data_IF_135967926922
#
_entry.id   IF_135967926922
#
_cell.length_a   1.000
_cell.length_b   1.000
_cell.length_c   1.000
_cell.angle_alpha   90.00
_cell.angle_beta   90.00
_cell.angle_gamma   90.00
#
_symmetry.space_group_name_H-M   'P 1'
#
loop_
_entity.id
_entity.type
_entity.pdbx_description
1 polymer ?
#
# COMPACT_ATOMS: atom_id res chain seq x y z
N UNK A 1 -47.96 -71.00 5.40
CA UNK A 1 -47.93 -69.09 5.14
C UNK A 1 -46.75 -68.89 6.24
N UNK A 2 -45.83 -68.48 6.07
CA UNK A 2 -44.24 -68.26 6.84
C UNK A 2 -43.44 -67.24 6.13
N UNK A 3 -43.43 -66.18 6.44
CA UNK A 3 -42.66 -65.41 6.05
C UNK A 3 -41.42 -64.88 6.56
N UNK A 4 -40.39 -65.06 5.60
CA UNK A 4 -38.67 -64.88 6.65
C UNK A 4 -38.54 -63.44 6.10
N UNK A 5 -38.19 -62.99 7.31
CA UNK A 5 -37.42 -61.35 7.30
C UNK A 5 -36.24 -60.87 6.76
N UNK A 6 -35.78 -60.51 5.75
CA UNK A 6 -34.12 -60.72 5.48
C UNK A 6 -33.95 -59.21 5.96
N UNK A 7 -32.07 -59.03 6.41
CA UNK A 7 -32.07 -57.77 6.90
C UNK A 7 -31.64 -56.62 5.78
N UNK A 8 -31.58 -55.69 5.64
CA UNK A 8 -31.89 -54.61 4.83
C UNK A 8 -29.95 -54.06 5.41
N UNK A 9 -29.20 -54.49 4.64
CA UNK A 9 -27.43 -53.68 4.49
C UNK A 9 -27.92 -52.34 4.19
N UNK A 10 -27.70 -51.35 5.28
CA UNK A 10 -27.39 -49.53 4.89
C UNK A 10 -26.26 -49.60 4.56
N UNK A 11 -25.60 -49.25 3.58
CA UNK A 11 -24.27 -48.92 2.85
C UNK A 11 -23.90 -47.53 3.23
N UNK A 12 -23.64 -46.74 4.19
CA UNK A 12 -23.20 -45.66 3.95
C UNK A 12 -21.63 -44.74 3.19
N UNK A 13 -21.82 -44.66 2.04
CA UNK A 13 -21.16 -43.90 1.81
C UNK A 13 -20.61 -42.20 2.04
N UNK A 14 -19.57 -42.62 2.82
CA UNK A 14 -18.68 -40.89 3.18
C UNK A 14 -18.17 -40.87 2.14
N UNK A 15 -18.26 -39.70 1.56
CA UNK A 15 -17.20 -38.72 0.47
C UNK A 15 -16.86 -37.95 1.32
N UNK A 16 -15.52 -38.52 1.48
CA UNK A 16 -14.53 -37.69 1.91
C UNK A 16 -14.33 -36.50 1.13
N UNK A 17 -14.84 -35.08 0.67
CA UNK A 17 -14.37 -33.86 -0.25
C UNK A 17 -13.06 -33.64 0.63
N UNK A 18 -11.56 -34.17 0.08
CA UNK A 18 -10.56 -33.37 0.46
C UNK A 18 -9.97 -32.40 -1.23
N UNK A 19 -10.17 -31.08 -0.19
CA UNK A 19 -10.18 -29.44 -0.91
C UNK A 19 -8.68 -29.93 -0.88
N UNK A 20 -8.41 -30.60 -2.95
CA UNK A 20 -7.67 -30.05 -3.48
C UNK A 20 -6.85 -28.82 -3.02
N UNK A 21 -6.01 -27.95 -3.04
CA UNK A 21 -5.16 -26.55 -2.55
C UNK A 21 -4.40 -26.70 -4.12
N UNK A 22 -5.46 -25.94 -4.73
CA UNK A 22 -4.96 -25.47 -6.33
C UNK A 22 -3.73 -24.79 -6.32
N UNK A 23 -2.21 -25.06 -6.03
CA UNK A 23 -1.05 -24.18 -6.31
C UNK A 23 -1.28 -23.72 -7.88
N UNK A 24 -0.66 -22.72 -7.86
CA UNK A 24 -0.61 -21.72 -9.22
C UNK A 24 -0.24 -22.50 -9.86
N UNK A 25 -0.62 -22.35 -11.23
CA UNK A 25 -0.39 -22.85 -12.75
C UNK A 25 0.89 -22.19 -13.06
N UNK A 26 2.40 -23.30 -13.23
CA UNK A 26 3.34 -23.13 -13.62
C UNK A 26 3.64 -21.90 -14.27
N UNK A 27 3.00 -21.46 -15.02
CA UNK A 27 2.92 -20.60 -16.67
C UNK A 27 2.02 -19.40 -16.36
N UNK A 28 1.47 -19.30 -15.16
CA UNK A 28 1.15 -17.75 -15.36
C UNK A 28 1.71 -16.45 -15.97
N UNK A 29 1.44 -15.85 -16.79
CA UNK A 29 2.19 -15.01 -17.40
C UNK A 29 2.42 -13.59 -16.55
N UNK A 30 3.84 -13.33 -16.92
CA UNK A 30 4.20 -12.05 -16.00
C UNK A 30 3.58 -10.98 -16.49
N UNK A 31 3.31 -10.00 -15.24
CA UNK A 31 2.11 -8.58 -15.41
C UNK A 31 2.77 -7.50 -14.36
N UNK A 32 2.16 -6.62 -15.19
CA UNK A 32 2.79 -5.36 -14.37
C UNK A 32 1.58 -4.31 -13.65
N UNK A 33 2.16 -4.14 -12.11
CA UNK A 33 1.45 -2.82 -11.33
C UNK A 33 2.01 -1.68 -11.78
N UNK A 34 0.66 -0.71 -11.70
CA UNK A 34 1.25 0.47 -11.80
C UNK A 34 1.51 0.92 -10.27
N UNK A 35 2.09 1.73 -9.71
CA UNK A 35 2.11 2.74 -7.98
C UNK A 35 2.35 3.75 -8.63
N UNK A 36 1.18 4.58 -8.28
CA UNK A 36 0.98 6.17 -8.45
C UNK A 36 1.17 6.79 -7.04
N UNK A 37 1.84 7.49 -7.10
CA UNK A 37 1.82 8.73 -5.53
C UNK A 37 1.28 9.69 -5.61
N UNK A 38 0.42 10.26 -4.69
CA UNK A 38 -0.12 11.41 -5.05
C UNK A 38 0.50 12.16 -4.31
N UNK A 39 0.96 12.89 -5.17
CA UNK A 39 2.27 13.79 -4.89
C UNK A 39 2.28 15.75 -5.05
N UNK A 40 1.15 16.18 -5.91
CA UNK A 40 1.12 17.41 -6.46
C UNK A 40 0.31 18.16 -5.41
N UNK A 41 1.40 18.94 -4.83
CA UNK A 41 1.13 20.25 -4.10
C UNK A 41 0.50 21.33 -4.18
N UNK A 42 -0.60 21.55 -5.58
CA UNK A 42 -0.93 22.83 -5.67
C UNK A 42 -2.08 22.56 -6.82
N UNK A 43 -2.64 24.03 -7.02
CA UNK A 43 -3.51 24.05 -7.92
C UNK A 43 -3.67 23.76 -9.36
N UNK A 44 -2.16 22.50 -9.56
CA UNK A 44 -2.53 21.78 -10.78
C UNK A 44 -1.97 20.58 -10.75
N UNK A 45 -2.44 20.01 -9.03
CA UNK A 45 -2.56 19.09 -8.55
C UNK A 45 -3.39 17.57 -9.39
N UNK A 46 -4.73 18.00 -10.01
CA UNK A 46 -5.70 17.51 -10.63
C UNK A 46 -5.35 17.46 -12.38
N UNK A 47 -4.72 18.09 -12.66
CA UNK A 47 -4.02 18.50 -14.18
C UNK A 47 -2.92 16.99 -13.94
N UNK A 48 -1.96 17.11 -13.14
CA UNK A 48 -1.02 16.49 -12.95
C UNK A 48 -1.67 14.89 -12.43
N UNK A 49 -2.17 14.47 -11.60
CA UNK A 49 -2.57 13.81 -11.51
C UNK A 49 -3.42 12.54 -12.64
N UNK A 50 -4.22 13.15 -13.29
CA UNK A 50 -5.13 13.39 -14.85
C UNK A 50 -4.07 12.73 -15.32
N UNK A 51 -2.99 13.60 -16.00
CA UNK A 51 -1.88 13.63 -16.62
C UNK A 51 -1.31 11.84 -16.44
N UNK A 52 -1.11 11.71 -15.36
CA UNK A 52 -0.13 10.53 -14.61
C UNK A 52 -0.81 9.19 -14.96
N UNK A 53 -2.57 8.99 -14.59
CA UNK A 53 -3.23 8.20 -14.78
C UNK A 53 -2.98 7.64 -16.49
N UNK A 54 -3.25 9.42 -17.05
CA UNK A 54 -3.27 8.80 -18.36
C UNK A 54 -1.96 8.27 -19.30
N UNK A 55 -0.85 8.40 -18.26
CA UNK A 55 0.48 7.75 -18.77
C UNK A 55 0.49 6.55 -18.43
N UNK A 56 -0.16 6.18 -16.81
CA UNK A 56 -0.24 4.93 -16.09
C UNK A 56 -1.35 3.82 -17.68
N UNK A 57 -2.14 4.22 -17.92
CA UNK A 57 -3.14 3.74 -18.85
C UNK A 57 -2.01 2.77 -19.72
N UNK A 58 -1.24 3.70 -20.37
CA UNK A 58 -0.70 3.50 -21.70
C UNK A 58 0.53 2.02 -21.22
N UNK A 59 0.87 2.38 -19.96
CA UNK A 59 1.85 0.92 -19.68
C UNK A 59 0.76 -0.85 -19.74
N UNK A 60 -0.60 0.22 -19.49
CA UNK A 60 -1.48 -1.34 -19.79
C UNK A 60 -1.46 -2.41 -18.36
N UNK A 61 -0.79 -1.62 -17.29
CA UNK A 61 -1.17 -2.87 -16.32
C UNK A 61 -1.82 -3.45 -15.82
N UNK A 62 -2.11 -5.01 -14.99
CA UNK A 62 -3.30 -5.39 -14.71
C UNK A 62 -3.92 -4.80 -13.99
N UNK A 63 -3.49 -3.78 -13.31
CA UNK A 63 -4.01 -3.31 -11.74
C UNK A 63 -2.93 -1.88 -11.27
N UNK A 64 -3.97 -1.04 -10.98
CA UNK A 64 -3.05 0.80 -10.40
C UNK A 64 -3.09 0.90 -9.27
N UNK A 65 -2.20 1.02 -8.42
CA UNK A 65 -1.87 1.32 -7.29
C UNK A 65 -2.48 2.88 -6.98
N UNK A 66 -3.16 3.57 -6.52
CA UNK A 66 -3.02 4.81 -5.98
C UNK A 66 -2.17 4.90 -4.27
N UNK A 67 -1.59 5.77 -4.03
CA UNK A 67 -0.80 6.18 -3.00
C UNK A 67 -0.93 7.84 -2.27
N UNK A 68 -2.44 7.78 -1.77
CA UNK A 68 -2.96 9.03 -1.39
C UNK A 68 -3.75 9.52 -2.38
N UNK A 69 -4.51 10.46 -1.52
CA UNK A 69 -5.78 11.20 -2.16
C UNK A 69 -5.25 12.59 -2.62
N UNK A 70 -4.47 13.05 -1.55
CA UNK A 70 -4.14 14.19 -1.34
C UNK A 70 -2.46 14.43 -1.05
N UNK A 71 -1.65 15.51 -0.72
CA UNK A 71 -0.60 16.17 -0.35
C UNK A 71 -0.73 16.49 0.75
N UNK A 72 0.21 17.47 1.40
CA UNK A 72 -0.13 17.68 2.92
C UNK A 72 -0.35 19.40 2.66
N UNK A 73 -0.29 19.45 2.05
CA UNK A 73 -0.98 21.45 1.61
C UNK A 73 -2.25 21.25 1.64
N UNK A 74 -2.81 21.03 0.56
CA UNK A 74 -4.68 20.43 0.06
C UNK A 74 -5.10 20.12 1.40
N UNK A 75 -6.02 20.82 1.04
CA UNK A 75 -7.42 21.27 2.56
C UNK A 75 -8.35 19.69 2.39
N UNK A 76 -8.09 19.67 3.60
CA UNK A 76 -9.10 17.86 4.08
C UNK A 76 -10.87 18.30 3.54
N UNK A 77 -11.18 18.78 2.65
CA UNK A 77 -12.58 18.68 1.87
C UNK A 77 -13.38 17.89 1.48
N UNK A 78 -14.51 17.33 2.13
CA UNK A 78 -15.19 16.81 1.24
C UNK A 78 -15.01 16.87 -0.77
N UNK A 79 -15.09 18.27 -1.01
CA UNK A 79 -15.01 18.68 -2.22
C UNK A 79 -14.07 18.04 -2.78
N UNK A 80 -12.85 18.22 -2.17
CA UNK A 80 -11.21 18.13 -2.91
C UNK A 80 -11.37 16.02 -2.68
N UNK A 81 -12.14 15.60 -1.46
CA UNK A 81 -12.10 13.69 -1.65
C UNK A 81 -13.01 13.58 -3.20
N UNK A 82 -14.40 14.12 -3.42
CA UNK A 82 -15.02 13.63 -4.02
C UNK A 82 -14.22 14.21 -5.80
N UNK A 83 -13.71 14.92 -5.64
CA UNK A 83 -13.57 15.22 -7.31
C UNK A 83 -11.94 14.51 -7.29
N UNK A 84 -11.14 13.89 -6.44
CA UNK A 84 -10.33 13.18 -6.54
C UNK A 84 -10.28 12.10 -6.49
N UNK A 85 -11.95 11.36 -6.25
CA UNK A 85 -13.05 10.05 -6.25
C UNK A 85 -12.78 10.11 -8.05
N UNK A 86 -13.52 11.33 -8.36
CA UNK A 86 -14.24 10.96 -9.93
C UNK A 86 -12.74 11.24 -10.68
N UNK A 87 -11.30 11.54 -10.31
CA UNK A 87 -10.53 11.24 -11.18
C UNK A 87 -9.73 9.86 -11.23
N UNK A 88 -9.44 9.56 -9.86
CA UNK A 88 -9.25 7.92 -10.15
C UNK A 88 -10.49 7.38 -10.61
N UNK A 89 -11.46 7.39 -10.59
CA UNK A 89 -12.28 6.48 -11.71
C UNK A 89 -11.95 6.84 -12.65
N UNK A 90 -11.26 7.36 -13.49
CA UNK A 90 -11.08 7.95 -14.95
C UNK A 90 -10.48 6.92 -15.31
N UNK A 91 -9.35 5.98 -14.91
CA UNK A 91 -8.37 5.27 -15.09
C UNK A 91 -9.06 4.31 -15.85
N UNK A 92 -8.29 3.41 -16.38
CA UNK A 92 -8.69 2.56 -18.06
C UNK A 92 -8.52 1.30 -17.72
N UNK A 93 -7.91 0.99 -16.16
CA UNK A 93 -7.63 -0.32 -15.05
C UNK A 93 -8.46 0.08 -14.17
N UNK A 94 -8.26 -1.56 -13.32
CA UNK A 94 -8.75 -1.40 -11.35
C UNK A 94 -7.95 -0.45 -10.90
N UNK A 95 -8.31 0.57 -10.44
CA UNK A 95 -7.21 1.12 -9.16
C UNK A 95 -7.37 0.92 -7.61
N UNK A 96 -6.59 0.33 -6.78
CA UNK A 96 -6.82 0.07 -5.34
C UNK A 96 -6.06 1.33 -4.89
N UNK A 97 -6.99 2.08 -3.64
CA UNK A 97 -6.27 3.15 -3.11
C UNK A 97 -5.93 2.57 -1.64
N UNK A 98 -4.30 3.35 -1.30
CA UNK A 98 -3.90 3.09 -0.03
C UNK A 98 -3.76 4.48 0.34
N UNK A 99 -4.59 4.58 1.36
CA UNK A 99 -4.47 5.85 2.16
C UNK A 99 -3.26 6.24 2.83
N UNK A 100 -2.94 7.59 3.03
CA UNK A 100 -1.50 7.81 3.37
C UNK A 100 -2.21 9.11 5.02
N UNK A 101 -1.26 9.06 5.45
CA UNK A 101 -1.15 10.15 6.53
C UNK A 101 -1.77 11.33 6.27
N UNK A 102 -1.27 11.99 5.02
CA UNK A 102 -1.81 13.31 4.38
C UNK A 102 -3.16 13.15 4.22
N UNK A 103 -3.87 12.23 3.80
CA UNK A 103 -5.11 12.08 3.90
C UNK A 103 -5.71 12.27 4.96
N UNK A 104 -5.68 12.32 5.84
CA UNK A 104 -6.16 12.43 7.35
C UNK A 104 -5.45 12.29 8.83
N UNK A 105 -4.39 11.74 8.64
CA UNK A 105 -3.99 12.27 10.58
C UNK A 105 -3.20 13.45 10.14
N UNK A 106 -3.10 14.21 9.26
CA UNK A 106 -2.63 15.27 8.93
C UNK A 106 -3.78 16.84 9.06
N UNK A 107 -4.79 16.43 9.34
CA UNK A 107 -5.65 17.20 9.04
C UNK A 107 -6.26 17.92 10.31
N UNK A 108 -6.31 18.90 10.30
CA UNK A 108 -6.90 20.14 11.12
C UNK A 108 -8.33 20.67 10.18
N UNK A 109 -8.59 21.70 11.41
CA UNK A 109 -10.04 22.37 11.70
C UNK A 109 -9.53 23.62 11.71
N UNK A 110 -10.67 24.73 11.30
CA UNK A 110 -10.03 25.98 11.17
C UNK A 110 -9.85 26.47 12.55
N UNK A 111 -9.76 25.88 13.63
CA UNK A 111 -9.23 26.54 14.94
C UNK A 111 -7.87 25.64 15.43
N UNK A 112 -7.27 25.06 14.11
CA UNK A 112 -5.93 24.26 13.85
C UNK A 112 -5.76 23.09 14.86
N UNK A 113 -7.44 22.58 15.57
CA UNK A 113 -7.17 21.38 15.99
C UNK A 113 -7.58 20.00 15.14
N UNK A 114 -7.16 18.94 15.01
CA UNK A 114 -7.46 17.54 14.78
C UNK A 114 -9.21 17.10 14.89
N UNK A 115 -8.80 16.95 13.84
CA UNK A 115 -10.03 16.00 13.10
C UNK A 115 -9.98 14.91 12.18
N UNK A 116 -8.64 14.52 12.33
CA UNK A 116 -8.24 13.29 11.70
C UNK A 116 -9.19 11.92 11.89
N UNK A 117 -10.04 11.44 12.80
CA UNK A 117 -10.95 10.62 13.13
C UNK A 117 -11.78 10.86 12.09
N UNK A 118 -12.73 11.98 12.43
CA UNK A 118 -13.91 12.53 11.67
C UNK A 118 -13.61 12.33 9.82
N UNK A 119 -12.34 12.82 9.69
CA UNK A 119 -11.78 12.86 8.20
C UNK A 119 -11.73 11.71 8.14
N UNK A 120 -11.18 10.36 8.36
CA UNK A 120 -10.85 9.11 8.05
C UNK A 120 -12.19 8.21 8.24
N UNK A 121 -13.13 8.44 8.99
CA UNK A 121 -14.71 8.00 8.36
C UNK A 121 -15.42 8.55 7.42
N UNK A 122 -15.11 9.81 7.00
CA UNK A 122 -15.45 10.66 5.91
C UNK A 122 -15.18 10.18 4.92
N UNK A 123 -13.99 9.87 4.55
CA UNK A 123 -13.23 8.92 3.80
C UNK A 123 -13.45 7.61 3.06
N UNK A 124 -14.23 6.61 4.60
CA UNK A 124 -14.64 5.74 4.80
C UNK A 124 -15.79 5.48 3.94
N UNK A 125 -16.85 6.35 4.06
CA UNK A 125 -18.01 7.21 3.46
C UNK A 125 -18.18 7.31 2.14
N UNK A 126 -17.20 7.78 1.55
CA UNK A 126 -16.91 8.31 0.12
C UNK A 126 -16.24 7.33 -0.87
N UNK A 127 -15.02 6.31 -0.52
CA UNK A 127 -14.58 5.48 -1.40
C UNK A 127 -14.52 4.42 -0.78
N UNK A 128 -15.52 3.79 0.20
CA UNK A 128 -15.51 2.36 0.52
C UNK A 128 -16.94 1.91 0.64
N UNK A 129 -17.61 2.20 -0.30
CA UNK A 129 -19.10 1.96 -0.24
C UNK A 129 -19.57 0.53 -1.10
N UNK A 130 -18.42 -0.34 -1.62
CA UNK A 130 -18.54 -1.29 -2.10
C UNK A 130 -17.22 -2.21 -1.98
N UNK A 131 -17.25 -3.32 -2.67
CA UNK A 131 -15.98 -4.59 -2.77
C UNK A 131 -15.19 -4.22 -3.73
N UNK A 132 -15.56 -3.00 -5.32
CA UNK A 132 -15.13 -2.93 -6.34
C UNK A 132 -14.11 -2.12 -5.80
N UNK A 133 -12.80 -2.09 -6.86
CA UNK A 133 -11.70 -1.37 -6.86
C UNK A 133 -12.65 -0.01 -7.48
N UNK A 134 -12.22 1.19 -7.39
CA UNK A 134 -11.98 2.37 -8.60
C UNK A 134 -11.46 2.11 -9.48
N UNK A 135 -11.94 2.97 -10.80
CA UNK A 135 -11.23 3.23 -11.99
C UNK A 135 -12.74 1.99 -12.93
N UNK A 136 -12.49 2.16 -14.20
CA UNK A 136 -13.44 1.96 -15.18
C UNK A 136 -13.45 -0.25 -15.36
N UNK A 137 -12.64 -0.52 -14.97
CA UNK A 137 -12.65 -1.88 -14.99
C UNK A 137 -12.58 -2.65 -13.54
N UNK A 138 -13.47 -3.47 -13.46
CA UNK A 138 -13.71 -4.07 -12.33
C UNK A 138 -12.58 -5.26 -11.81
N UNK A 139 -12.89 -5.16 -10.29
CA UNK A 139 -11.65 -5.59 -9.45
C UNK A 139 -12.11 -5.93 -8.17
N UNK A 140 -12.66 -7.32 -7.68
CA UNK A 140 -12.93 -7.70 -6.63
C UNK A 140 -12.02 -7.29 -5.32
N UNK A 141 -12.11 -6.69 -4.46
CA UNK A 141 -11.42 -6.44 -3.44
C UNK A 141 -11.87 -7.08 -2.01
N UNK A 142 -11.66 -8.52 -1.70
CA UNK A 142 -11.84 -8.74 -0.02
C UNK A 142 -11.60 -8.02 0.87
N UNK A 143 -12.32 -6.70 1.47
CA UNK A 143 -12.23 -6.00 2.54
C UNK A 143 -12.41 -6.86 4.26
N UNK A 144 -11.22 -6.17 5.13
CA UNK A 144 -11.50 -6.10 6.23
C UNK A 144 -12.84 -6.12 6.78
N UNK A 145 -13.37 -5.02 6.59
CA UNK A 145 -14.72 -4.47 6.62
C UNK A 145 -15.84 -5.79 6.62
N UNK A 146 -15.96 -6.87 6.08
CA UNK A 146 -16.75 -7.86 5.86
C UNK A 146 -17.05 -8.51 6.98
N UNK A 147 -15.21 -8.44 7.80
CA UNK A 147 -15.41 -8.83 9.65
C UNK A 147 -16.29 -8.65 10.53
N UNK A 148 -17.16 -8.78 10.94
CA UNK A 148 -18.21 -8.10 12.10
C UNK A 148 -17.61 -7.60 12.64
N UNK A 149 -16.10 -7.90 13.27
CA UNK A 149 -15.44 -7.00 14.14
C UNK A 149 -14.65 -5.88 13.80
N UNK A 150 -14.60 -5.93 12.73
CA UNK A 150 -13.49 -4.77 11.90
C UNK A 150 -14.30 -4.46 11.10
N UNK A 151 -15.95 -4.08 10.89
CA UNK A 151 -16.23 -3.40 10.01
C UNK A 151 -16.04 -2.07 9.62
N UNK A 152 -15.04 -1.13 10.48
CA UNK A 152 -14.79 0.04 10.53
C UNK A 152 -13.02 0.65 9.57
N UNK A 153 -12.83 -0.96 9.44
CA UNK A 153 -11.62 -0.61 8.82
C UNK A 153 -11.20 -1.59 6.88
N UNK A 154 -12.40 -0.75 6.37
CA UNK A 154 -12.55 -1.01 4.55
C UNK A 154 -11.43 -0.77 3.66
N UNK A 155 -10.53 0.29 3.78
CA UNK A 155 -9.70 0.78 3.36
C UNK A 155 -7.88 -0.82 3.57
N UNK A 156 -8.43 -1.53 4.28
CA UNK A 156 -7.60 -3.00 4.29
C UNK A 156 -8.40 -3.87 3.56
N UNK A 157 -7.69 -3.97 2.44
CA UNK A 157 -8.36 -5.15 1.43
C UNK A 157 -7.04 -6.35 0.70
N UNK A 158 -7.86 -7.35 0.14
CA UNK A 158 -6.85 -8.09 -0.58
C UNK A 158 -7.30 -8.66 -1.57
N UNK A 159 -6.82 -8.81 -2.70
CA UNK A 159 -6.92 -9.62 -3.97
C UNK A 159 -5.88 -10.98 -4.19
N UNK A 160 -6.33 -11.69 -4.91
CA UNK A 160 -5.14 -12.71 -5.51
C UNK A 160 -5.24 -12.67 -7.34
N UNK A 161 -4.19 -12.43 -7.53
CA UNK A 161 -3.60 -12.67 -8.67
C UNK A 161 -2.61 -13.28 -9.27
N UNK A 162 -2.73 -14.75 -10.32
CA UNK A 162 -1.60 -15.22 -10.80
C UNK A 162 -0.69 -16.08 -9.14
N UNK A 163 -1.35 -16.69 -8.67
CA UNK A 163 -0.89 -16.95 -6.85
C UNK A 163 0.07 -16.17 -6.40
N UNK A 164 0.12 -14.65 -6.48
CA UNK A 164 0.38 -13.83 -5.57
C UNK A 164 -0.74 -13.07 -4.96
N UNK A 165 -0.76 -13.10 -3.87
CA UNK A 165 -1.43 -12.46 -2.42
C UNK A 165 -1.30 -10.45 -2.47
N UNK A 166 -2.51 -10.00 -2.91
CA UNK A 166 -2.26 -8.26 -3.00
C UNK A 166 -2.86 -8.09 -1.90
N UNK A 167 -1.88 -6.69 -1.22
CA UNK A 167 -3.26 -6.27 0.21
C UNK A 167 -2.39 -4.94 0.64
N UNK A 168 -3.46 -3.81 0.80
CA UNK A 168 -3.25 -2.65 1.37
C UNK A 168 -3.28 -2.88 3.31
N UNK A 169 -2.69 -1.65 3.72
CA UNK A 169 -2.67 -2.17 5.03
C UNK A 169 -2.61 -0.46 5.31
N UNK A 170 -3.77 0.40 6.41
CA UNK A 170 -3.66 1.46 7.05
C UNK A 170 -2.67 1.56 7.69
N UNK A 171 -1.31 2.41 7.31
CA UNK A 171 -0.16 2.44 8.22
C UNK A 171 0.26 3.67 7.37
N UNK A 172 -0.49 5.22 8.34
CA UNK A 172 0.24 6.29 8.06
C UNK A 172 1.76 6.38 8.50
N UNK A 173 2.34 6.92 7.62
CA UNK A 173 3.76 7.41 7.45
C UNK A 173 4.20 7.97 8.96
N UNK A 174 3.46 9.13 9.28
CA UNK A 174 4.15 10.00 10.09
C UNK A 174 3.81 9.20 11.90
N UNK A 175 5.56 8.25 12.23
CA UNK A 175 5.18 7.37 13.22
C UNK A 175 4.02 6.42 13.74
N UNK A 176 3.29 5.79 12.65
CA UNK A 176 1.99 4.94 12.44
C UNK A 176 0.66 5.78 13.39
N UNK A 177 0.88 7.26 13.40
CA UNK A 177 -0.10 8.18 13.98
C UNK A 177 0.40 7.82 15.59
N UNK A 178 1.42 7.94 16.15
CA UNK A 178 1.61 7.27 17.51
C UNK A 178 1.73 8.42 18.06
N UNK A 179 1.24 8.73 19.45
CA UNK A 179 1.36 10.07 20.01
C UNK A 179 1.72 9.80 21.46
N UNK A 180 2.85 10.73 21.68
CA UNK A 180 3.27 10.25 22.92
C UNK A 180 2.55 10.80 24.20
N UNK A 181 1.19 11.79 24.11
CA UNK A 181 0.58 11.62 25.01
C UNK A 181 -0.35 10.78 25.48
N UNK A 182 -0.16 10.88 26.70
CA UNK A 182 -1.13 9.58 27.47
C UNK A 182 -2.88 9.73 27.13
N UNK A 183 -3.34 8.70 27.03
CA UNK A 183 -4.76 8.58 26.46
C UNK A 183 -5.17 9.03 25.40
N UNK A 184 -4.75 9.44 24.30
CA UNK A 184 -4.67 10.17 23.03
C UNK A 184 -4.81 8.72 21.78
N UNK A 185 -4.45 7.46 22.03
CA UNK A 185 -4.07 6.82 21.39
C UNK A 185 -4.83 5.58 21.19
N UNK A 186 -6.07 5.79 21.27
CA UNK A 186 -7.08 4.99 20.98
C UNK A 186 -7.34 4.42 19.73
N UNK A 187 -7.11 5.21 19.12
CA UNK A 187 -7.62 5.31 17.37
C UNK A 187 -6.39 4.25 17.28
N UNK A 188 -5.18 4.55 17.74
CA UNK A 188 -3.81 3.66 17.03
C UNK A 188 -3.98 2.48 17.99
N UNK A 189 -4.33 1.95 19.11
CA UNK A 189 -4.61 1.19 19.66
C UNK A 189 -5.36 0.10 19.12
N UNK A 190 -6.47 0.72 18.91
CA UNK A 190 -7.85 0.27 18.20
C UNK A 190 -7.36 -0.56 16.47
N UNK A 191 -6.57 0.32 15.70
CA UNK A 191 -6.10 0.12 14.55
C UNK A 191 -4.93 -0.98 14.67
N UNK A 192 -4.11 -0.73 15.57
CA UNK A 192 -3.21 -1.67 15.86
C UNK A 192 -3.65 -3.38 16.25
N UNK A 193 -4.90 -3.13 16.96
CA UNK A 193 -5.38 -4.71 17.09
C UNK A 193 -5.99 -5.61 16.02
N UNK A 194 -6.58 -4.13 14.66
CA UNK A 194 -6.89 -4.54 13.19
C UNK A 194 -5.92 -4.83 12.59
N UNK A 195 -5.21 -4.26 12.61
CA UNK A 195 -3.78 -5.03 11.18
C UNK A 195 -3.16 -6.46 11.67
N UNK A 196 -3.25 -6.47 13.43
CA UNK A 196 -2.67 -7.54 13.86
C UNK A 196 -4.05 -9.26 13.16
N UNK A 197 -4.87 -8.89 13.73
CA UNK A 197 -6.01 -9.70 12.94
C UNK A 197 -5.58 -10.00 11.60
N UNK A 198 -5.25 -8.50 11.25
CA UNK A 198 -5.53 -8.39 9.50
C UNK A 198 -4.08 -9.27 8.45
N UNK A 199 -3.02 -9.00 9.25
CA UNK A 199 -2.04 -9.55 9.10
C UNK A 199 -1.51 -11.21 9.10
N UNK A 200 -2.45 -11.66 10.47
CA UNK A 200 -2.61 -12.98 10.64
C UNK A 200 -3.41 -14.01 9.77
N UNK A 201 -4.52 -12.58 9.07
CA UNK A 201 -5.45 -13.48 7.95
C UNK A 201 -4.65 -13.62 6.73
N UNK A 202 -4.03 -12.55 6.54
CA UNK A 202 -3.10 -12.49 5.01
C UNK A 202 -2.19 -13.59 4.84
N UNK A 203 -1.07 -13.69 5.97
CA UNK A 203 -0.14 -14.75 6.17
C UNK A 203 -0.81 -16.18 6.29
N UNK A 204 -2.06 -16.52 6.91
CA UNK A 204 -2.44 -17.47 7.13
C UNK A 204 -3.11 -18.08 5.94
N UNK A 205 -3.78 -17.17 4.87
CA UNK A 205 -4.04 -17.93 3.83
C UNK A 205 -3.12 -17.94 2.58
N UNK A 206 -2.29 -17.07 2.32
CA UNK A 206 -0.96 -17.04 1.34
C UNK A 206 -0.13 -18.62 1.76
N UNK A 207 0.04 -18.47 3.60
CA UNK A 207 0.38 -20.24 3.47
C UNK A 207 -0.85 -21.43 3.17
N UNK A 208 -1.90 -21.29 3.75
CA UNK A 208 -2.71 -22.25 3.69
C UNK A 208 -3.14 -22.87 2.02
N UNK A 209 -2.86 -21.76 1.01
CA UNK A 209 -3.11 -21.67 0.06
C UNK A 209 -1.84 -21.57 -1.16
N UNK A 210 -0.41 -22.15 -0.67
CA UNK A 210 0.76 -22.32 -0.71
C UNK A 210 0.97 -21.01 -2.06
N UNK A 211 0.45 -19.90 -1.79
CA UNK A 211 0.99 -18.93 -2.73
C UNK A 211 2.71 -18.58 -3.09
N UNK A 212 2.25 -18.09 -4.17
CA UNK A 212 4.30 -17.74 -4.33
C UNK A 212 4.58 -17.19 -3.55
N UNK A 213 3.68 -15.73 -3.26
CA UNK A 213 4.44 -14.43 -2.92
C UNK A 213 3.05 -13.42 -2.29
N UNK A 214 3.44 -12.94 -1.40
CA UNK A 214 2.49 -11.46 -0.40
C UNK A 214 2.95 -10.41 -0.96
N UNK A 215 2.40 -9.63 -1.64
CA UNK A 215 2.49 -7.73 -1.31
C UNK A 215 1.72 -6.80 -0.65
N UNK A 216 2.39 -6.32 0.63
CA UNK A 216 1.91 -5.90 1.36
C UNK A 216 2.15 -3.98 0.89
N UNK A 217 1.23 -3.50 0.47
CA UNK A 217 0.65 -1.64 0.11
C UNK A 217 0.47 -0.70 1.63
N UNK A 218 1.47 -0.10 2.16
CA UNK A 218 1.21 0.99 3.00
C UNK A 218 1.46 2.25 2.36
N UNK A 219 1.22 3.57 3.33
CA UNK A 219 2.17 4.93 3.32
C UNK A 219 3.26 4.93 3.86
N UNK A 220 3.26 4.17 5.71
CA UNK A 220 4.07 3.93 6.29
C UNK A 220 5.42 3.30 5.61
N UNK A 221 6.88 3.32 5.54
CA UNK A 221 7.73 2.34 6.02
C UNK A 221 7.71 1.61 7.45
N UNK A 222 7.38 0.40 7.25
CA UNK A 222 7.24 -0.10 8.66
C UNK A 222 8.86 -0.85 8.90
N UNK A 223 10.06 -0.48 8.24
CA UNK A 223 11.70 -0.40 8.63
C UNK A 223 11.69 -2.17 8.70
N UNK A 224 11.57 -2.60 7.73
CA UNK A 224 11.14 -4.10 7.97
C UNK A 224 13.06 -4.67 8.13
N UNK A 225 13.86 -3.92 7.83
CA UNK A 225 15.31 -4.20 8.25
C UNK A 225 15.91 -3.91 9.76
N UNK A 226 15.25 -2.42 10.15
CA UNK A 226 15.81 -1.92 11.27
C UNK A 226 15.96 -3.03 12.12
N UNK A 227 17.08 -2.77 13.30
CA UNK A 227 17.30 -4.17 14.71
C UNK A 227 16.81 -3.42 15.54
N UNK A 228 16.35 -4.35 16.12
CA UNK A 228 15.54 -3.66 17.89
C UNK A 228 16.51 -2.81 18.44
N UNK A 229 16.69 -1.55 18.73
CA UNK A 229 17.21 -1.20 19.24
C UNK A 229 17.25 -1.70 20.95
N UNK A 230 18.69 -2.44 21.37
CA UNK A 230 18.97 -2.22 22.63
C UNK A 230 19.45 -1.03 23.07
N UNK A 231 18.56 -0.40 23.85
CA UNK A 231 19.27 0.98 24.74
C UNK A 231 19.07 0.09 26.46
N UNK A 232 20.42 0.08 26.59
CA UNK A 232 20.88 -0.35 28.28
C UNK A 232 20.42 1.03 28.61
N UNK A 233 19.96 2.38 28.19
CA UNK A 233 19.35 3.17 28.84
C UNK A 233 17.59 3.08 28.34
N UNK A 234 17.02 2.64 28.76
CA UNK A 234 15.57 1.89 28.31
C UNK A 234 14.95 3.86 28.94
N UNK A 235 15.47 4.28 29.93
CA UNK A 235 14.97 5.88 29.90
C UNK A 235 15.22 7.42 29.63
N UNK A 236 15.66 6.51 28.49
CA UNK A 236 16.43 8.20 27.42
C UNK A 236 15.94 7.91 26.28
N UNK A 237 14.92 7.21 25.69
CA UNK A 237 14.57 6.33 24.24
C UNK A 237 13.36 7.39 24.23
N UNK A 238 13.61 8.62 23.87
CA UNK A 238 12.55 9.95 23.33
C UNK A 238 11.60 9.71 22.66
N UNK A 239 11.61 8.70 21.58
CA UNK A 239 10.63 8.01 20.41
C UNK A 239 10.05 6.18 20.63
N UNK A 240 8.67 6.46 21.18
CA UNK A 240 8.43 5.33 21.17
C UNK A 240 7.91 5.26 19.54
N UNK A 241 8.15 4.01 18.92
CA UNK A 241 8.35 3.26 17.81
C UNK A 241 6.60 2.55 17.68
N UNK A 242 5.98 3.52 16.47
CA UNK A 242 4.47 3.33 16.61
C UNK A 242 4.40 1.98 14.98
N UNK A 243 5.72 1.56 14.98
CA UNK A 243 5.73 0.03 13.80
C UNK A 243 6.00 -0.68 14.65
N UNK A 244 6.75 -0.41 15.57
CA UNK A 244 7.59 -1.62 16.59
C UNK A 244 6.82 -3.03 17.00
N UNK A 245 5.34 -2.88 17.00
CA UNK A 245 4.63 -4.01 17.04
C UNK A 245 4.24 -4.59 16.07
N UNK A 246 3.71 -4.54 15.11
CA UNK A 246 3.97 -4.75 13.43
C UNK A 246 4.73 -4.92 12.66
N UNK A 247 5.70 -4.36 12.90
CA UNK A 247 7.43 -5.17 12.04
C UNK A 247 7.35 -6.23 13.03
N UNK A 248 7.30 -6.19 14.31
CA UNK A 248 7.54 -7.59 14.95
C UNK A 248 6.72 -8.99 14.85
N UNK A 249 5.59 -8.49 14.05
CA UNK A 249 4.47 -9.43 13.94
C UNK A 249 5.00 -9.94 12.30
N UNK A 250 5.06 -8.86 11.49
CA UNK A 250 5.10 -9.54 10.43
C UNK A 250 6.36 -10.02 10.04
N UNK A 251 7.85 -9.79 10.73
CA UNK A 251 8.87 -10.59 10.50
C UNK A 251 8.39 -11.87 10.46
N UNK A 252 7.80 -12.59 12.30
CA UNK A 252 7.23 -13.43 12.52
C UNK A 252 6.57 -14.35 11.31
N UNK A 253 5.39 -13.54 11.41
CA UNK A 253 4.62 -14.18 10.24
C UNK A 253 5.20 -14.69 8.80
N UNK A 254 5.90 -13.96 8.16
CA UNK A 254 6.78 -14.26 7.36
C UNK A 254 8.34 -15.38 7.58
N UNK A 255 8.58 -15.31 8.32
CA UNK A 255 9.47 -16.48 8.79
C UNK A 255 8.62 -17.85 8.58
N UNK A 256 7.87 -17.99 8.42
CA UNK A 256 6.52 -19.10 9.05
C UNK A 256 6.08 -19.58 7.33
N UNK A 257 6.66 -18.51 6.49
CA UNK A 257 5.86 -18.66 5.69
C UNK A 257 6.48 -18.86 3.94
N UNK A 258 6.76 -19.72 3.29
CA UNK A 258 7.61 -19.76 2.10
C UNK A 258 7.80 -19.07 0.83
N UNK A 259 7.27 -18.71 0.85
CA UNK A 259 6.68 -17.63 -0.59
C UNK A 259 7.45 -15.75 -0.26
N UNK A 260 7.66 -15.40 -1.09
CA UNK A 260 8.42 -14.57 -1.16
C UNK A 260 7.31 -12.75 -0.22
N UNK A 261 7.73 -12.17 0.48
CA UNK A 261 6.80 -11.41 0.68
C UNK A 261 7.77 -9.87 0.48
N UNK A 262 6.89 -8.71 -0.06
CA UNK A 262 7.50 -7.33 -0.61
C UNK A 262 6.71 -6.49 0.30
N UNK A 263 7.23 -5.32 0.70
CA UNK A 263 6.49 -4.45 1.63
C UNK A 263 6.96 -3.18 0.65
N UNK A 264 5.87 -2.42 0.07
CA UNK A 264 6.04 -1.33 -0.61
C UNK A 264 5.65 -0.13 -0.28
N UNK A 265 6.14 0.80 0.18
CA UNK A 265 5.76 2.21 0.81
C UNK A 265 6.13 2.89 0.10
N UNK A 266 5.08 4.28 0.91
CA UNK A 266 5.42 5.37 -0.10
C UNK A 266 5.57 6.60 1.04
N UNK A 267 6.47 6.33 1.67
CA UNK A 267 6.89 7.08 3.08
C UNK A 267 7.73 8.10 2.54
N UNK A 268 7.43 9.57 2.67
CA UNK A 268 7.94 10.74 2.86
C UNK A 268 8.24 11.30 3.47
N UNK A 269 8.59 10.80 4.31
CA UNK A 269 9.26 11.19 5.55
C UNK A 269 11.40 11.49 5.43
N UNK A 270 11.79 12.48 5.94
CA UNK A 270 13.11 12.19 5.83
C UNK A 270 13.88 11.09 6.10
N UNK A 271 15.14 10.64 4.90
CA UNK A 271 15.28 8.94 5.07
C UNK A 271 16.12 9.14 6.66
N UNK A 272 16.76 8.42 6.98
CA UNK A 272 17.06 8.49 8.09
C UNK A 272 18.90 7.64 7.70
N UNK A 273 20.00 8.28 7.98
CA UNK A 273 21.38 7.99 7.40
C UNK A 273 21.61 6.49 7.39
N UNK A 274 21.75 5.98 6.25
CA UNK A 274 22.05 4.05 6.22
C UNK A 274 20.93 3.80 5.44
N UNK A 275 19.57 4.59 5.34
CA UNK A 275 18.32 4.25 4.55
C UNK A 275 18.24 3.59 3.19
N UNK A 276 18.33 2.76 2.37
CA UNK A 276 18.92 2.89 0.93
C UNK A 276 17.78 3.45 0.30
N UNK A 277 18.64 4.20 -1.28
CA UNK A 277 17.64 4.98 -1.89
C UNK A 277 16.14 4.66 -2.47
N UNK A 278 15.24 5.70 -2.26
CA UNK A 278 14.08 5.35 -2.68
C UNK A 278 14.02 4.56 -4.06
N UNK A 279 13.03 3.64 -4.20
CA UNK A 279 13.16 3.05 -5.42
C UNK A 279 13.87 1.78 -5.15
N UNK A 280 15.28 1.19 -4.31
CA UNK A 280 15.60 0.19 -4.21
C UNK A 280 15.35 -0.89 -3.20
N UNK A 281 14.99 -2.06 -4.52
CA UNK A 281 14.25 -3.11 -3.32
C UNK A 281 15.84 -3.59 -2.52
N UNK A 282 15.15 -3.91 -1.28
CA UNK A 282 16.06 -4.63 -0.42
C UNK A 282 15.75 -5.98 0.26
N UNK A 283 16.68 -7.01 -0.11
CA UNK A 283 15.92 -8.15 0.49
C UNK A 283 16.87 -8.80 1.63
N UNK A 284 16.39 -8.88 3.01
CA UNK A 284 16.38 -10.49 3.85
C UNK A 284 15.81 -11.71 4.12
N UNK A 285 16.43 -12.50 3.58
CA UNK A 285 15.46 -13.88 3.74
C UNK A 285 14.66 -13.56 2.80
N UNK A 286 13.54 -14.11 2.97
CA UNK A 286 11.48 -14.01 2.09
C UNK A 286 11.44 -12.44 1.90
N UNK A 287 11.56 -11.81 2.78
CA UNK A 287 11.27 -10.45 3.26
C UNK A 287 12.19 -9.42 2.28
N UNK A 288 11.05 -8.43 1.39
CA UNK A 288 11.76 -7.38 0.35
C UNK A 288 11.01 -6.52 0.52
N UNK A 289 11.62 -4.96 0.87
CA UNK A 289 11.24 -4.04 1.25
C UNK A 289 11.66 -2.79 0.08
N UNK A 290 10.92 -2.05 -0.53
CA UNK A 290 10.60 -0.93 -0.54
C UNK A 290 10.04 0.71 -0.49
N UNK A 291 10.79 1.71 -0.37
CA UNK A 291 9.92 2.81 -0.21
C UNK A 291 10.24 3.34 -1.36
N UNK A 292 8.51 3.79 -1.93
CA UNK A 292 8.72 4.15 -3.31
C UNK A 292 8.58 5.93 -3.30
N UNK A 293 9.54 6.44 -4.27
CA UNK A 293 9.23 7.75 -4.50
C UNK A 293 8.66 8.36 -5.83
N UNK A 294 8.41 9.94 -5.94
CA UNK A 294 7.80 10.22 -7.45
C UNK A 294 7.01 9.58 -7.54
N UNK A 295 6.22 10.74 -8.82
CA UNK A 295 4.86 10.75 -9.58
C UNK A 295 4.49 9.22 -9.51
N UNK A 296 4.97 8.19 -10.08
CA UNK A 296 4.45 6.70 -10.28
C UNK A 296 5.91 5.60 -10.36
N UNK A 297 5.40 4.52 -10.40
CA UNK A 297 6.56 3.33 -10.56
C UNK A 297 6.13 2.14 -10.89
N UNK A 298 6.65 1.35 -11.19
CA UNK A 298 6.12 0.18 -11.88
C UNK A 298 6.71 -1.18 -11.36
N UNK A 299 5.68 -2.03 -10.97
CA UNK A 299 6.28 -3.05 -10.46
C UNK A 299 6.16 -4.25 -11.36
N UNK A 300 6.79 -5.28 -11.96
CA UNK A 300 7.13 -6.50 -12.70
C UNK A 300 6.66 -7.67 -11.61
N UNK A 301 5.04 -8.18 -11.63
CA UNK A 301 5.35 -9.72 -11.45
C UNK A 301 5.76 -10.86 -11.79
N UNK A 302 6.11 -11.61 -11.36
CA UNK A 302 6.79 -12.31 -12.86
C UNK A 302 7.07 -14.40 -11.97
N UNK A 303 5.44 -14.49 -11.82
CA UNK A 303 4.88 -15.96 -10.97
C UNK A 303 6.30 -16.90 -11.90
N UNK A 304 6.72 -17.79 -10.73
CA UNK A 304 7.73 -18.85 -11.32
C UNK A 304 9.02 -18.67 -11.64
N UNK A 305 9.32 -17.25 -12.09
CA UNK A 305 10.96 -16.86 -11.83
C UNK A 305 11.36 -16.67 -10.51
N UNK A 306 12.66 -17.23 -10.60
CA UNK A 306 13.33 -16.51 -9.68
C UNK A 306 13.13 -15.21 -9.22
N UNK A 307 13.11 -14.41 -9.98
CA UNK A 307 12.72 -12.91 -8.90
C UNK A 307 11.44 -12.86 -9.52
N UNK A 308 10.72 -13.10 -8.90
CA UNK A 308 8.72 -13.26 -8.32
C UNK A 308 8.61 -11.59 -8.13
N UNK A 309 9.21 -10.36 -7.80
CA UNK A 309 9.32 -9.26 -7.78
C UNK A 309 10.49 -8.20 -8.67
N UNK A 310 10.14 -7.31 -9.10
CA UNK A 310 10.78 -6.54 -9.30
C UNK A 310 10.88 -4.95 -9.99
N UNK A 311 11.30 -4.03 -9.70
CA UNK A 311 10.84 -2.47 -10.06
C UNK A 311 11.55 -2.18 -10.69
N UNK A 312 10.62 -1.73 -12.05
CA UNK A 312 11.32 -1.29 -13.56
C UNK A 312 10.98 0.46 -13.42
N UNK A 313 12.25 1.19 -13.48
CA UNK A 313 12.01 2.65 -14.12
C UNK A 313 11.33 3.18 -14.69
N UNK A 314 10.31 4.24 -14.37
CA UNK A 314 9.84 4.64 -16.02
C UNK A 314 11.12 4.77 -17.10
N UNK A 315 11.08 3.82 -18.14
CA UNK A 315 12.18 4.77 -19.22
C UNK A 315 11.86 5.98 -20.19
N UNK A 316 10.44 6.26 -19.91
CA UNK A 316 10.25 7.59 -20.45
C UNK A 316 10.79 8.66 -19.96
N UNK A 317 10.85 8.77 -18.70
CA UNK A 317 11.86 9.44 -17.92
C UNK A 317 13.13 10.08 -18.52
N UNK A 318 13.44 9.34 -18.98
CA UNK A 318 14.93 9.52 -20.51
C UNK A 318 14.52 10.39 -21.37
N UNK A 319 12.83 10.21 -21.97
CA UNK A 319 12.57 10.97 -22.76
C UNK A 319 12.44 12.43 -22.90
N UNK A 320 12.17 12.88 -21.86
CA UNK A 320 11.84 14.26 -21.62
C UNK A 320 12.63 15.03 -20.51
N UNK A 321 13.65 15.39 -20.43
CA UNK A 321 14.63 15.97 -19.66
C UNK A 321 16.18 15.86 -20.52
N UNK A 322 16.86 16.16 -21.14
CA UNK A 322 17.95 16.71 -21.39
C UNK A 322 17.96 18.03 -20.36
N UNK A 323 18.73 18.49 -19.07
CA UNK A 323 19.37 19.49 -18.67
C UNK A 323 19.56 20.66 -19.88
N UNK A 324 19.01 21.58 -20.01
CA UNK A 324 19.27 22.55 -21.23
C UNK A 324 20.59 23.11 -20.70
N UNK A 325 21.57 22.81 -21.13
CA UNK A 325 23.28 23.41 -20.99
C UNK A 325 23.02 24.67 -21.24
N UNK A 326 23.90 25.05 -20.32
CA UNK A 326 23.67 26.80 -20.46
C UNK A 326 24.52 27.69 -21.38
N UNK A 327 23.35 28.30 -22.26
CA UNK A 327 24.07 28.83 -23.23
C UNK A 327 24.96 29.72 -23.27
N UNK A 328 25.87 29.55 -23.68
CA UNK A 328 27.02 30.37 -23.24
C UNK A 328 26.80 31.68 -24.38
N UNK A 329 26.70 32.71 -24.05
CA UNK A 329 26.49 34.02 -24.63
C UNK A 329 25.35 34.79 -23.90
N UNK A 330 25.42 35.55 -22.81
CA UNK A 330 25.61 36.85 -22.63
C UNK A 330 26.51 38.06 -22.62
N UNK A 331 26.52 39.44 -23.23
CA UNK A 331 27.46 39.86 -23.10
C UNK A 331 27.54 41.20 -22.08
N UNK A 332 28.84 41.08 -22.08
CA UNK A 332 29.02 41.54 -20.58
C UNK A 332 28.85 43.48 -20.45
N UNK A 333 28.38 43.44 -19.02
CA UNK A 333 27.94 44.49 -18.55
C UNK A 333 28.82 45.79 -18.51
N UNK A 334 28.85 47.07 -19.17
CA UNK A 334 29.88 48.00 -19.24
C UNK A 334 29.94 48.18 -17.62
N UNK A 335 31.26 49.12 -16.65
CA UNK A 335 31.51 49.18 -15.75
C UNK A 335 30.28 50.72 -15.32
N UNK A 336 30.54 50.63 -13.92
CA UNK A 336 29.31 51.82 -13.62
C UNK A 336 30.36 53.28 -13.13
N UNK A 337 29.72 54.70 -14.30
CA UNK A 337 30.61 55.17 -13.96
C UNK A 337 30.21 56.15 -12.58
N UNK A 338 31.21 56.18 -12.26
CA UNK A 338 31.75 57.04 -10.76
C UNK A 338 30.97 58.91 -10.57
N UNK A 339 30.01 58.82 -10.25
CA UNK A 339 29.57 60.24 -9.91
C UNK A 339 29.70 60.44 -8.49
N UNK A 340 31.10 61.69 -8.40
CA UNK A 340 31.64 62.05 -7.04
C UNK A 340 32.23 61.21 -6.16
#
# INVERSE_FOLDING_TARGET
>A
MTRRAGPAFLLLAATLLAAVAQAAPPDAEPFDIAIVGHTFPDELGDADLKRTIARVDREKPAFVIAVGIKSADEPCSDKLYLQRKALLNKSDHPLVLVLTGDDWTGCRNSAGRSNAIERLNRIREIYYDGQEALGRRDLDLNRQSTITKFRSYAENAYWEMHGVLFATINLPARNNNYLLEAGRNSEYEDRLVANRAWLQRLFGMAKRRRLAGLVLFSDGDLRIHAEPGFSLLAGFSTKQDGFAETRRLTRALAEKYDGKVLLVDANREPPVKGDPAPGTVTWRGNMGHVTLQGEWNVLRVAPGSEQLFALRHDEAAKAHGQPKLPVEGAPAKPPARQVR
#
